data_IF_165632312293
#
_entry.id   IF_165632312293
#
_cell.length_a   1.000
_cell.length_b   1.000
_cell.length_c   1.000
_cell.angle_alpha   90.00
_cell.angle_beta   90.00
_cell.angle_gamma   90.00
#
_symmetry.space_group_name_H-M   'P 1'
#
loop_
_entity.id
_entity.type
_entity.pdbx_description
1 polymer ?
#
# COMPACT_ATOMS: atom_id res chain seq x y z
N UNK A 1 -5.90 -37.46 37.35
CA UNK A 1 -6.50 -37.45 37.24
C UNK A 1 -6.56 -36.03 37.01
N UNK A 2 -6.29 -35.94 35.64
CA UNK A 2 -6.48 -36.21 33.94
C UNK A 2 -7.91 -34.37 34.14
N UNK A 3 -7.57 -33.92 32.81
CA UNK A 3 -6.18 -34.20 31.88
C UNK A 3 -6.72 -32.48 31.17
N UNK A 4 -5.50 -31.84 30.63
CA UNK A 4 -5.35 -31.12 29.35
C UNK A 4 -5.78 -30.09 28.95
N UNK A 5 -4.92 -29.00 28.84
CA UNK A 5 -4.89 -28.07 28.09
C UNK A 5 -5.87 -28.25 26.32
N UNK A 6 -6.86 -27.48 26.35
CA UNK A 6 -6.68 -27.61 24.86
C UNK A 6 -8.07 -26.21 24.53
N UNK A 7 -7.70 -24.80 24.22
CA UNK A 7 -8.37 -24.06 23.63
C UNK A 7 -8.13 -23.94 22.64
N UNK A 8 -7.68 -25.19 21.59
CA UNK A 8 -7.67 -25.23 20.25
C UNK A 8 -8.87 -24.82 19.22
N UNK A 9 -8.23 -23.21 18.54
CA UNK A 9 -9.23 -22.48 17.61
C UNK A 9 -10.51 -23.52 17.01
N UNK A 10 -11.70 -22.99 17.50
CA UNK A 10 -12.81 -23.08 16.85
C UNK A 10 -12.63 -22.63 15.30
N UNK A 11 -12.73 -23.57 14.80
CA UNK A 11 -12.48 -23.00 13.57
C UNK A 11 -13.95 -22.65 13.09
N UNK A 12 -14.44 -21.60 13.22
CA UNK A 12 -15.61 -20.94 12.63
C UNK A 12 -15.92 -21.48 11.45
N UNK A 13 -16.90 -22.49 11.07
CA UNK A 13 -17.49 -23.02 10.43
C UNK A 13 -17.98 -21.26 8.91
N UNK A 14 -17.39 -21.14 8.03
CA UNK A 14 -17.47 -20.44 7.15
C UNK A 14 -16.80 -18.85 6.88
N UNK A 15 -16.31 -18.88 7.56
CA UNK A 15 -14.84 -18.07 7.56
C UNK A 15 -13.90 -18.12 6.20
N UNK A 16 -13.69 -17.05 5.72
CA UNK A 16 -12.91 -17.09 4.47
C UNK A 16 -11.74 -17.56 4.88
N UNK A 17 -10.84 -18.39 4.28
CA UNK A 17 -9.56 -18.76 3.94
C UNK A 17 -8.49 -17.28 3.58
N UNK A 18 -7.47 -16.95 4.74
CA UNK A 18 -6.71 -15.93 5.19
C UNK A 18 -5.79 -16.69 4.88
N UNK A 19 -4.27 -15.82 4.31
CA UNK A 19 -3.10 -16.83 4.74
C UNK A 19 -2.48 -16.50 6.10
N UNK A 20 -1.66 -17.16 6.42
CA UNK A 20 -1.60 -17.17 8.21
C UNK A 20 -0.95 -15.75 8.50
N UNK A 21 0.22 -15.78 7.75
CA UNK A 21 0.91 -13.76 7.69
C UNK A 21 -0.13 -13.12 7.87
N UNK A 22 -1.15 -12.46 6.43
CA UNK A 22 -2.15 -11.93 6.47
C UNK A 22 -3.07 -11.99 7.83
N UNK A 23 -3.50 -13.12 8.22
CA UNK A 23 -4.18 -12.85 9.95
C UNK A 23 -3.30 -12.81 10.64
N UNK A 24 -2.02 -12.94 11.21
CA UNK A 24 -1.23 -11.70 12.22
C UNK A 24 -1.14 -10.49 11.79
N UNK A 25 -1.05 -10.10 10.43
CA UNK A 25 -1.27 -8.99 10.42
C UNK A 25 -2.37 -8.12 10.66
N UNK A 26 -3.82 -8.50 10.46
CA UNK A 26 -5.23 -8.24 10.54
C UNK A 26 -5.43 -7.89 12.19
N UNK A 27 -4.42 -8.81 12.53
CA UNK A 27 -4.87 -9.18 14.13
C UNK A 27 -3.97 -8.07 14.99
N UNK A 28 -3.07 -7.73 14.32
CA UNK A 28 -2.34 -6.51 14.68
C UNK A 28 -3.43 -5.04 14.29
N UNK A 29 -3.97 -5.30 13.31
CA UNK A 29 -4.86 -3.76 13.09
C UNK A 29 -6.16 -4.10 13.85
N UNK A 30 -6.44 -5.24 14.63
CA UNK A 30 -7.99 -5.57 15.08
C UNK A 30 -7.07 -4.60 16.50
N UNK A 31 -6.38 -4.95 17.19
CA UNK A 31 -5.86 -4.72 18.05
C UNK A 31 -5.16 -3.35 18.52
N UNK A 32 -5.09 -2.49 17.47
CA UNK A 32 -4.62 -1.05 17.04
C UNK A 32 -5.80 0.00 16.28
N UNK A 33 -7.15 -0.21 16.63
CA UNK A 33 -7.74 0.39 16.07
C UNK A 33 -8.06 1.67 15.61
N UNK A 34 -7.69 2.25 14.22
CA UNK A 34 -7.32 3.80 12.99
C UNK A 34 -8.56 4.22 13.51
N UNK A 35 -8.89 5.66 13.30
CA UNK A 35 -9.88 6.32 13.40
C UNK A 35 -10.52 5.97 12.03
N UNK A 36 -11.54 6.90 11.50
CA UNK A 36 -12.43 6.26 10.48
C UNK A 36 -11.68 7.28 9.64
N UNK A 37 -11.61 7.26 8.35
CA UNK A 37 -11.06 7.94 7.39
C UNK A 37 -12.28 9.09 6.75
N UNK A 38 -12.83 10.02 7.99
CA UNK A 38 -13.38 11.13 7.23
C UNK A 38 -12.95 11.81 6.46
N UNK A 39 -14.10 12.62 5.51
CA UNK A 39 -13.56 13.67 4.49
C UNK A 39 -12.41 14.73 4.84
N UNK A 40 -13.00 14.95 6.42
CA UNK A 40 -11.98 15.49 7.60
C UNK A 40 -10.47 15.40 7.49
N UNK A 41 -10.45 14.29 7.61
CA UNK A 41 -9.24 13.72 8.07
C UNK A 41 -8.25 12.72 6.95
N UNK A 42 -9.15 12.84 6.00
CA UNK A 42 -8.80 12.62 4.79
C UNK A 42 -8.06 13.87 3.86
N UNK A 43 -8.61 14.88 3.99
CA UNK A 43 -7.81 15.78 4.33
C UNK A 43 -6.91 16.60 4.42
N UNK A 44 -6.74 16.63 5.87
CA UNK A 44 -5.35 16.55 6.42
C UNK A 44 -4.38 15.61 6.31
N UNK A 45 -4.96 14.63 6.06
CA UNK A 45 -4.10 13.25 5.60
C UNK A 45 -2.94 13.93 4.30
N UNK A 46 -3.44 13.87 3.08
CA UNK A 46 -3.48 14.52 2.12
C UNK A 46 -2.11 16.22 2.09
N UNK A 47 -2.17 16.85 3.05
CA UNK A 47 -1.34 18.07 3.70
C UNK A 47 0.01 17.56 4.11
N UNK A 48 0.08 16.19 4.44
CA UNK A 48 1.41 15.31 5.42
C UNK A 48 2.22 15.19 4.13
N UNK A 49 3.38 15.63 4.69
CA UNK A 49 4.53 15.13 3.97
C UNK A 49 5.03 13.54 3.47
N UNK A 50 5.34 13.44 2.06
CA UNK A 50 5.25 12.15 1.68
C UNK A 50 6.10 11.22 2.51
N UNK A 51 7.12 11.57 3.73
CA UNK A 51 7.95 10.81 4.25
C UNK A 51 7.01 10.70 5.26
N UNK A 52 6.13 11.14 6.09
CA UNK A 52 5.00 10.72 7.27
C UNK A 52 4.28 9.88 6.67
N UNK A 53 3.77 9.59 5.16
CA UNK A 53 3.13 8.28 5.00
C UNK A 53 3.63 6.94 4.20
N UNK A 54 5.05 7.33 4.67
CA UNK A 54 5.86 6.02 4.37
C UNK A 54 5.58 4.31 4.64
N UNK A 55 4.66 3.74 4.16
CA UNK A 55 4.39 2.26 4.88
C UNK A 55 5.44 1.84 5.36
N UNK A 56 5.21 1.21 6.83
CA UNK A 56 6.39 0.79 7.45
C UNK A 56 6.01 -0.74 6.99
N UNK A 57 5.16 -1.26 6.25
CA UNK A 57 4.83 -2.58 5.91
C UNK A 57 5.15 -3.14 4.27
N UNK A 58 5.21 -1.66 3.35
CA UNK A 58 6.14 -1.99 2.47
C UNK A 58 7.23 -2.71 2.15
N UNK A 59 7.97 -3.38 1.01
CA UNK A 59 9.14 -3.03 0.77
C UNK A 59 9.83 -2.06 0.16
N UNK A 60 11.12 -2.08 0.38
CA UNK A 60 11.80 -1.14 0.61
C UNK A 60 11.83 -1.04 -1.42
N UNK A 61 12.20 0.23 -1.56
CA UNK A 61 12.24 0.36 -3.52
C UNK A 61 13.54 -0.42 -3.93
N UNK A 62 13.04 -1.12 -4.91
CA UNK A 62 14.45 -2.23 -5.61
C UNK A 62 15.40 -0.96 -6.43
N UNK A 63 16.21 -1.44 -6.77
CA UNK A 63 17.11 -0.76 -7.17
C UNK A 63 16.84 -0.14 -8.69
N UNK A 64 17.02 1.36 -9.30
CA UNK A 64 16.41 1.49 -10.03
C UNK A 64 17.62 2.59 -10.55
N UNK A 65 17.88 2.92 -12.15
CA UNK A 65 18.90 3.67 -12.73
C UNK A 65 18.06 5.16 -12.99
N UNK A 66 17.21 4.96 -13.12
CA UNK A 66 16.01 6.32 -13.26
C UNK A 66 14.85 6.46 -12.82
N UNK A 67 15.21 7.24 -11.80
CA UNK A 67 13.85 7.88 -11.34
C UNK A 67 13.62 9.67 -11.77
N UNK A 68 12.86 10.21 -12.41
CA UNK A 68 12.55 11.43 -13.05
C UNK A 68 11.33 11.94 -13.05
N UNK A 69 11.09 12.87 -12.11
CA UNK A 69 10.16 13.88 -12.24
C UNK A 69 9.74 14.37 -13.94
N UNK A 70 8.60 14.46 -14.33
CA UNK A 70 7.99 14.70 -15.97
C UNK A 70 6.94 15.27 -15.33
N UNK A 71 6.52 16.30 -16.72
CA UNK A 71 5.13 16.77 -17.21
C UNK A 71 4.93 16.55 -18.62
N UNK A 72 3.38 16.81 -18.49
CA UNK A 72 2.70 16.77 -19.93
C UNK A 72 1.54 17.52 -19.79
N UNK A 73 0.82 18.29 -20.88
CA UNK A 73 0.02 19.37 -20.87
C UNK A 73 -1.21 18.44 -20.42
N UNK A 74 -2.70 19.02 -20.30
CA UNK A 74 -3.68 17.75 -19.60
C UNK A 74 -4.71 18.86 -19.87
N UNK A 75 -5.88 18.04 -20.34
CA UNK A 75 -7.39 19.21 -20.45
C UNK A 75 -7.52 19.94 -18.66
N UNK A 76 -6.90 19.76 -17.69
CA UNK A 76 -7.15 20.54 -16.65
C UNK A 76 -5.60 21.12 -16.25
N UNK A 77 -4.51 21.36 -17.34
CA UNK A 77 -3.28 21.82 -16.75
C UNK A 77 -2.33 20.53 -16.85
N UNK A 78 -1.73 20.75 -16.53
CA UNK A 78 -0.18 20.45 -16.30
C UNK A 78 -0.50 18.96 -15.67
N UNK A 79 -0.13 18.17 -16.09
CA UNK A 79 -0.10 17.05 -15.34
C UNK A 79 1.80 16.29 -15.05
N UNK A 80 1.26 16.10 -13.71
CA UNK A 80 2.68 15.65 -12.73
C UNK A 80 2.81 14.12 -13.09
N UNK A 81 3.98 13.36 -13.42
CA UNK A 81 4.35 12.18 -13.57
C UNK A 81 5.72 11.93 -13.61
N UNK A 82 5.79 10.69 -12.68
CA UNK A 82 7.06 10.13 -12.33
C UNK A 82 7.39 8.91 -13.41
N UNK A 83 8.49 9.47 -13.88
CA UNK A 83 9.41 7.95 -14.60
C UNK A 83 10.13 6.78 -13.54
N UNK A 84 10.38 5.91 -14.24
CA UNK A 84 10.94 4.87 -12.97
C UNK A 84 11.28 3.90 -14.14
N UNK A 85 12.61 3.49 -14.16
CA UNK A 85 13.41 3.09 -14.72
C UNK A 85 14.55 2.16 -14.20
N UNK A 86 14.71 0.74 -14.20
CA UNK A 86 15.62 0.18 -13.53
C UNK A 86 16.70 0.32 -14.52
N UNK A 87 17.03 0.62 -15.64
CA UNK A 87 17.72 0.63 -17.03
C UNK A 87 18.20 2.14 -16.94
N UNK A 88 19.35 2.86 -17.25
CA UNK A 88 19.68 3.91 -17.50
C UNK A 88 19.27 4.57 -19.30
N UNK A 89 19.50 3.70 -20.19
CA UNK A 89 19.06 3.52 -21.25
C UNK A 89 18.24 2.29 -22.09
N UNK A 90 17.11 2.53 -22.90
CA UNK A 90 17.01 1.19 -23.75
C UNK A 90 16.14 1.67 -24.76
N UNK A 91 16.21 0.87 -25.73
CA UNK A 91 15.38 0.83 -27.25
C UNK A 91 14.26 1.20 -26.82
N UNK A 92 13.13 1.13 -28.01
CA UNK A 92 12.06 1.57 -27.57
C UNK A 92 11.18 0.24 -27.81
N UNK A 93 10.25 0.67 -26.70
CA UNK A 93 9.29 -1.03 -25.81
C UNK A 93 8.00 -0.90 -25.57
N UNK A 94 7.35 -1.58 -24.96
CA UNK A 94 6.36 -1.52 -24.00
C UNK A 94 6.46 -0.37 -22.81
N UNK A 95 5.63 0.11 -22.23
CA UNK A 95 5.95 1.09 -21.52
C UNK A 95 4.65 0.83 -20.69
N UNK A 96 4.49 0.59 -18.97
CA UNK A 96 3.55 1.01 -17.49
C UNK A 96 2.94 1.97 -17.73
N UNK A 97 2.35 2.40 -17.70
CA UNK A 97 1.29 3.60 -17.07
C UNK A 97 0.23 3.51 -15.99
N UNK A 98 0.78 3.71 -15.29
CA UNK A 98 0.32 3.56 -13.31
C UNK A 98 -0.49 4.37 -12.71
N UNK A 99 -1.54 4.26 -12.49
CA UNK A 99 -2.50 4.73 -11.70
C UNK A 99 -2.24 4.46 -10.61
N UNK A 100 -2.13 5.57 -9.53
CA UNK A 100 -1.75 5.09 -7.96
C UNK A 100 -3.60 4.68 -7.42
N UNK A 101 -3.54 4.13 -5.96
CA UNK A 101 -5.00 3.56 -5.31
C UNK A 101 -5.27 4.82 -4.44
N UNK A 102 -6.22 4.77 -3.44
CA UNK A 102 -6.93 5.96 -2.65
C UNK A 102 -8.01 6.79 -2.62
N UNK A 103 -8.58 5.91 -3.55
CA UNK A 103 -9.99 6.72 -3.81
C UNK A 103 -9.96 8.11 -4.97
N UNK A 104 -9.34 7.91 -5.63
CA UNK A 104 -9.49 8.91 -6.76
C UNK A 104 -8.65 10.50 -6.21
#
# INVERSE_FOLDING_TARGET
MADSAENVQAEVAGSPYVRPDVRAYLDKLAANPRPQFTRELLAMIRTLPPEAMTSKDDLPVGELATIKDITMPGPGGEIRMRLYDPRATRDAGPVVVFFHGGAY
#
